data_IF_951212164848
#
_entry.id   IF_951212164848
#
_cell.length_a   1.000
_cell.length_b   1.000
_cell.length_c   1.000
_cell.angle_alpha   90.00
_cell.angle_beta   90.00
_cell.angle_gamma   90.00
#
_symmetry.space_group_name_H-M   'P 1'
#
loop_
_entity.id
_entity.type
_entity.pdbx_description
1 polymer ?
#
# COMPACT_ATOMS: atom_id res chain seq x y z
N UNK A 1 -20.62 -8.75 1.61
CA UNK A 1 -20.01 -8.06 1.82
C UNK A 1 -19.80 -8.05 1.42
N UNK A 2 -19.62 -7.36 1.34
CA UNK A 2 -19.40 -6.99 1.14
C UNK A 2 -19.15 -6.07 0.34
N UNK A 3 -19.39 -6.02 0.27
CA UNK A 3 -18.69 -5.27 -0.67
C UNK A 3 -18.37 -5.00 -0.73
N UNK A 4 -18.02 -4.48 -1.24
CA UNK A 4 -17.35 -4.35 -1.89
C UNK A 4 -17.22 -4.28 -3.16
N UNK A 5 -17.16 -4.01 -3.51
CA UNK A 5 -16.48 -4.24 -4.25
C UNK A 5 -16.42 -3.89 -5.27
N UNK A 6 -17.11 -3.64 -5.64
CA UNK A 6 -16.97 -2.90 -6.49
C UNK A 6 -17.03 -2.83 -7.27
N UNK A 7 -16.49 -2.23 -7.75
CA UNK A 7 -16.39 -2.03 -8.16
C UNK A 7 -15.45 -0.28 -8.71
N UNK A 8 -14.91 0.16 -8.32
CA UNK A 8 -14.16 0.69 -8.72
C UNK A 8 -12.79 0.82 -8.76
N UNK A 9 -11.72 1.06 -9.54
CA UNK A 9 -10.60 0.61 -9.76
C UNK A 9 -9.48 1.21 -8.86
N UNK A 10 -9.87 2.10 -8.11
CA UNK A 10 -9.37 2.92 -6.67
C UNK A 10 -10.34 2.71 -5.30
N UNK A 11 -9.43 2.40 -4.51
CA UNK A 11 -10.22 2.28 -3.13
C UNK A 11 -9.25 2.80 -2.09
N UNK A 12 -9.85 3.67 -0.65
CA UNK A 12 -9.25 4.70 -0.26
C UNK A 12 -9.28 4.90 1.60
N UNK A 13 -8.08 4.70 2.38
CA UNK A 13 -8.25 4.36 3.28
C UNK A 13 -8.44 6.21 4.09
N UNK A 14 -9.55 6.40 4.85
CA UNK A 14 -9.53 7.95 5.49
C UNK A 14 -9.65 7.81 6.83
N UNK A 15 -9.02 8.66 7.39
CA UNK A 15 -9.07 8.74 9.17
C UNK A 15 -10.89 9.23 8.80
N UNK A 16 -11.15 8.46 10.25
CA UNK A 16 -12.83 8.68 10.28
C UNK A 16 -13.03 10.29 11.06
N UNK A 17 -14.43 10.50 10.83
CA UNK A 17 -14.57 12.08 11.06
C UNK A 17 -14.08 13.27 10.48
N UNK A 18 -13.35 12.71 9.57
CA UNK A 18 -12.85 14.19 8.85
C UNK A 18 -12.54 14.11 7.41
N UNK A 19 -13.56 15.15 7.04
CA UNK A 19 -13.83 15.31 5.06
C UNK A 19 -12.70 15.16 4.39
N UNK A 20 -12.83 13.99 3.34
CA UNK A 20 -11.78 13.46 2.57
C UNK A 20 -11.27 15.36 2.04
N UNK A 21 -12.10 16.14 1.46
CA UNK A 21 -11.32 17.71 1.01
C UNK A 21 -10.29 18.27 1.77
N UNK A 22 -10.40 17.85 2.87
CA UNK A 22 -9.66 18.51 4.08
C UNK A 22 -8.21 17.48 4.57
N UNK A 23 -8.17 16.76 3.79
CA UNK A 23 -7.29 15.33 3.91
C UNK A 23 -6.11 15.41 2.48
N UNK A 24 -4.79 15.49 2.89
CA UNK A 24 -3.63 15.28 1.89
C UNK A 24 -3.89 13.30 1.93
N UNK A 25 -3.40 13.29 0.94
CA UNK A 25 -3.22 11.61 0.40
C UNK A 25 -2.02 11.68 -0.17
N UNK A 26 -1.67 10.03 0.01
CA UNK A 26 -0.97 9.57 -0.38
C UNK A 26 -1.21 8.39 -1.04
N UNK A 27 -0.29 7.84 -1.93
CA UNK A 27 -1.15 7.39 -3.19
C UNK A 27 0.03 5.70 -2.62
N UNK A 28 -0.38 4.54 -2.89
CA UNK A 28 -0.09 2.97 -2.83
C UNK A 28 0.13 2.50 -4.48
N UNK A 29 1.45 2.34 -4.48
CA UNK A 29 1.33 1.85 -5.79
C UNK A 29 1.14 0.21 -5.85
N UNK A 30 0.62 -0.01 -7.25
CA UNK A 30 0.38 -1.66 -7.45
C UNK A 30 1.90 -2.51 -6.53
N UNK A 31 2.41 -2.26 -7.21
CA UNK A 31 3.94 -2.92 -6.75
C UNK A 31 4.26 -2.36 -5.46
N UNK A 32 3.84 -1.66 -4.33
CA UNK A 32 4.48 -1.21 -3.63
C UNK A 32 2.94 -2.31 -2.61
N UNK A 33 2.10 -2.56 -2.85
CA UNK A 33 0.54 -3.40 -2.46
C UNK A 33 1.18 -4.43 -2.65
N UNK A 34 1.92 -5.41 -3.73
CA UNK A 34 2.21 -6.40 -4.35
C UNK A 34 3.37 -6.86 -3.00
N UNK A 35 4.41 -5.91 -2.92
CA UNK A 35 5.17 -6.02 -1.74
C UNK A 35 5.32 -6.25 -0.17
N UNK A 36 4.25 -5.54 0.20
CA UNK A 36 3.08 -5.43 1.30
C UNK A 36 2.74 -6.83 1.17
N UNK A 37 2.01 -7.33 0.18
CA UNK A 37 0.90 -8.67 0.41
C UNK A 37 1.76 -9.68 0.51
N UNK A 38 3.47 -9.74 -0.17
CA UNK A 38 3.66 -10.57 0.39
C UNK A 38 5.00 -11.06 1.23
N UNK A 39 5.44 -9.41 1.85
CA UNK A 39 5.74 -9.62 2.67
C UNK A 39 5.30 -9.64 4.27
N UNK A 40 4.28 -9.04 4.08
CA UNK A 40 3.57 -9.06 5.83
C UNK A 40 2.72 -10.09 6.02
N UNK A 41 2.30 -10.63 4.32
CA UNK A 41 0.19 -11.83 4.51
C UNK A 41 0.75 -12.71 4.39
N UNK A 42 2.21 -12.96 2.99
CA UNK A 42 2.55 -14.25 2.87
C UNK A 42 3.53 -14.82 3.39
N UNK A 43 4.00 -13.87 3.89
CA UNK A 43 5.43 -13.70 5.42
C UNK A 43 6.41 -14.48 4.32
N UNK A 44 6.79 -13.89 3.22
CA UNK A 44 7.87 -14.31 2.09
C UNK A 44 9.14 -13.60 3.29
N UNK A 45 10.10 -13.83 2.58
CA UNK A 45 11.50 -12.90 2.66
C UNK A 45 11.72 -12.21 1.61
N UNK A 46 12.69 -11.25 1.88
CA UNK A 46 13.28 -10.42 0.57
C UNK A 46 13.53 -11.30 -0.92
N UNK A 47 14.04 -12.05 -0.10
CA UNK A 47 14.90 -12.98 -1.66
C UNK A 47 13.23 -13.58 -2.37
N UNK A 48 12.37 -14.17 -1.32
CA UNK A 48 11.43 -14.79 -1.90
C UNK A 48 10.53 -14.18 -2.67
N UNK A 49 10.22 -12.94 -2.08
CA UNK A 49 8.94 -11.69 -2.38
C UNK A 49 9.62 -11.13 -3.40
N UNK A 50 11.32 -11.00 -4.06
CA UNK A 50 12.09 -10.47 -5.06
C UNK A 50 11.53 -11.06 -6.34
N UNK A 51 11.76 -12.47 -6.04
CA UNK A 51 11.30 -13.35 -7.10
C UNK A 51 10.08 -13.38 -7.46
N UNK A 52 9.22 -14.05 -6.93
CA UNK A 52 7.85 -13.61 -6.70
C UNK A 52 7.69 -12.19 -8.16
N UNK A 53 8.31 -11.25 -7.83
CA UNK A 53 7.47 -10.03 -8.41
C UNK A 53 8.65 -10.05 -9.78
N UNK A 54 9.46 -11.00 -9.76
CA UNK A 54 10.77 -10.48 -10.79
C UNK A 54 11.84 -9.94 -11.09
N UNK A 55 11.88 -9.47 -9.77
CA UNK A 55 12.79 -8.04 -9.34
C UNK A 55 14.15 -8.47 -8.52
N UNK A 56 14.98 -7.49 -8.82
CA UNK A 56 16.23 -7.48 -7.54
C UNK A 56 15.81 -7.60 -5.85
N UNK A 57 16.39 -7.98 -5.20
CA UNK A 57 16.45 -7.94 -3.76
C UNK A 57 16.60 -6.65 -3.86
N UNK A 58 17.58 -5.65 -3.92
CA UNK A 58 17.35 -4.64 -3.10
C UNK A 58 16.40 -3.65 -4.33
N UNK A 59 15.84 -3.69 -5.50
CA UNK A 59 14.61 -3.33 -5.81
C UNK A 59 13.02 -3.46 -4.75
N UNK A 60 13.31 -4.79 -4.31
CA UNK A 60 12.23 -4.90 -3.52
C UNK A 60 12.16 -4.57 -2.45
N UNK A 61 13.29 -4.27 -1.46
CA UNK A 61 13.53 -3.67 -0.25
C UNK A 61 13.58 -2.23 -0.50
N UNK A 62 13.15 -1.49 -1.59
CA UNK A 62 13.29 -0.22 -1.94
C UNK A 62 11.82 0.20 -2.17
N UNK A 63 10.55 -0.68 -2.72
CA UNK A 63 9.81 -0.92 -2.82
C UNK A 63 8.92 -1.21 -1.96
N UNK A 64 9.45 -2.06 -0.77
CA UNK A 64 8.51 -2.36 0.33
C UNK A 64 9.14 -1.18 1.16
N UNK A 65 9.65 -0.71 1.47
CA UNK A 65 10.58 0.80 2.51
C UNK A 65 9.60 1.37 2.11
N UNK A 66 9.25 1.91 0.57
CA UNK A 66 8.55 3.06 0.27
C UNK A 66 7.16 3.03 0.87
N UNK A 67 6.65 1.86 0.92
CA UNK A 67 5.05 1.49 0.75
C UNK A 67 5.17 1.32 2.27
N UNK A 68 6.12 1.01 3.62
CA UNK A 68 5.87 1.15 4.55
C UNK A 68 6.46 3.06 5.06
N UNK A 69 7.10 3.32 4.78
CA UNK A 69 6.95 4.83 4.32
C UNK A 69 5.79 5.76 4.48
N UNK A 70 5.46 5.39 3.42
CA UNK A 70 4.24 5.70 2.67
C UNK A 70 2.51 5.89 3.64
N UNK A 71 2.97 4.75 4.74
CA UNK A 71 1.70 3.84 5.11
C UNK A 71 2.09 4.97 6.66
N UNK A 72 3.23 5.27 7.23
CA UNK A 72 3.58 5.67 8.48
C UNK A 72 3.51 7.38 7.98
N UNK A 73 3.46 7.62 7.26
CA UNK A 73 3.10 9.31 6.77
C UNK A 73 1.66 9.61 7.12
N UNK A 74 1.00 8.62 6.29
CA UNK A 74 -0.65 8.55 6.66
C UNK A 74 -1.05 8.76 7.88
N UNK A 75 -0.79 8.01 8.11
CA UNK A 75 -1.16 7.52 9.82
C UNK A 75 -0.93 8.00 11.21
N UNK A 76 0.31 8.80 11.08
CA UNK A 76 0.66 9.81 11.35
C UNK A 76 0.88 11.19 11.49
N UNK A 77 0.69 11.50 10.32
CA UNK A 77 0.32 13.10 9.80
C UNK A 77 -1.12 12.88 9.11
N UNK A 78 -1.77 12.16 9.64
CA UNK A 78 -3.59 12.04 9.54
C UNK A 78 -3.64 12.64 8.10
N UNK A 79 -3.10 11.48 7.01
CA UNK A 79 -3.36 11.42 5.87
C UNK A 79 -4.35 10.41 5.17
N UNK A 80 -5.18 10.88 4.07
CA UNK A 80 -6.08 9.35 3.28
C UNK A 80 -4.72 8.79 2.46
N UNK A 81 -5.07 7.40 2.25
CA UNK A 81 -4.42 6.40 1.06
C UNK A 81 -4.98 6.43 0.12
N UNK A 82 -4.75 6.05 -0.63
CA UNK A 82 -5.57 5.83 -2.15
C UNK A 82 -4.51 4.34 -2.41
N UNK A 83 -5.54 3.32 -3.24
CA UNK A 83 -5.05 2.32 -3.95
C UNK A 83 -5.33 2.31 -4.65
N UNK A 84 -4.41 2.33 -5.77
CA UNK A 84 -4.61 2.14 -6.94
C UNK A 84 -4.59 0.33 -7.46
N UNK A 85 -5.70 0.20 -8.00
CA UNK A 85 -5.95 -1.32 -8.52
C UNK A 85 -5.47 -1.82 -9.61
#
# INVERSE_FOLDING_TARGET
MRNIEFFSDVEFFKPAGIPSIQLEEVELLHDEIEALRLKNIEKLDIIEGAKKMGISKSTFARIYNQALDKIADAIINVKSIKIEK
#
